data_IF_257150435741
#
_entry.id   IF_257150435741
#
_cell.length_a   1.000
_cell.length_b   1.000
_cell.length_c   1.000
_cell.angle_alpha   90.00
_cell.angle_beta   90.00
_cell.angle_gamma   90.00
#
_symmetry.space_group_name_H-M   'P 1'
#
loop_
_entity.id
_entity.type
_entity.pdbx_description
1 polymer ?
#
# COMPACT_ATOMS: atom_id res chain seq x y z
N UNK A 1 -1.62 18.84 -29.60
CA UNK A 1 -2.32 19.19 -27.97
C UNK A 1 -2.29 17.96 -26.84
N UNK A 2 -3.06 16.94 -27.22
CA UNK A 2 -2.78 16.01 -25.69
C UNK A 2 -1.87 15.16 -25.80
N UNK A 3 -0.91 14.81 -26.97
CA UNK A 3 0.39 14.34 -27.06
C UNK A 3 1.43 15.79 -26.49
N UNK A 4 1.55 16.62 -26.95
CA UNK A 4 2.73 17.44 -25.74
C UNK A 4 2.25 17.29 -24.04
N UNK A 5 1.04 17.61 -24.08
CA UNK A 5 0.16 17.40 -22.60
C UNK A 5 0.76 16.34 -21.86
N UNK A 6 0.95 15.08 -22.26
CA UNK A 6 1.15 13.71 -22.07
C UNK A 6 2.91 13.45 -21.85
N UNK A 7 3.05 14.34 -22.76
CA UNK A 7 4.89 13.90 -22.63
C UNK A 7 5.36 14.94 -21.79
N UNK A 8 4.80 15.94 -21.47
CA UNK A 8 5.24 16.85 -20.31
C UNK A 8 4.72 16.75 -19.23
N UNK A 9 3.79 16.18 -18.40
CA UNK A 9 2.58 15.86 -17.42
C UNK A 9 3.16 14.66 -17.29
N UNK A 10 2.47 13.57 -18.24
CA UNK A 10 2.90 12.25 -18.23
C UNK A 10 3.66 11.42 -17.41
N UNK A 11 5.10 11.97 -17.76
CA UNK A 11 5.94 11.06 -16.87
C UNK A 11 6.10 11.50 -15.39
N UNK A 12 5.92 13.02 -15.05
CA UNK A 12 5.61 13.37 -13.91
C UNK A 12 4.61 12.73 -13.10
N UNK A 13 3.34 12.79 -13.53
CA UNK A 13 2.11 11.69 -13.11
C UNK A 13 2.84 10.20 -13.10
N UNK A 14 3.33 9.74 -13.54
CA UNK A 14 4.05 8.16 -13.27
C UNK A 14 4.64 7.98 -12.64
N UNK A 15 5.69 9.18 -12.23
CA UNK A 15 7.15 8.95 -11.56
C UNK A 15 6.21 9.08 -9.81
N UNK A 16 5.33 10.32 -9.56
CA UNK A 16 4.66 10.62 -8.43
C UNK A 16 4.01 9.38 -7.75
N UNK A 17 2.61 8.91 -9.33
CA UNK A 17 1.73 7.53 -9.31
C UNK A 17 2.77 6.04 -9.01
N UNK A 18 3.35 6.13 -9.37
CA UNK A 18 4.52 4.66 -9.18
C UNK A 18 4.95 4.93 -7.85
N UNK A 19 5.55 5.84 -6.97
CA UNK A 19 6.01 6.20 -5.89
C UNK A 19 4.86 6.02 -4.79
N UNK A 20 3.70 6.06 -5.05
CA UNK A 20 2.40 5.83 -3.72
C UNK A 20 1.64 4.54 -4.49
N UNK A 21 1.09 4.61 -5.60
CA UNK A 21 0.79 3.50 -6.49
C UNK A 21 0.71 2.84 -7.34
N UNK A 22 2.16 2.09 -7.63
CA UNK A 22 2.40 1.20 -8.22
C UNK A 22 2.10 0.62 -9.59
N UNK A 23 1.06 -0.25 -9.33
CA UNK A 23 0.88 -1.37 -10.66
C UNK A 23 -0.16 -0.65 -11.06
N UNK A 24 -1.47 -0.08 -11.08
CA UNK A 24 -2.39 0.61 -11.44
C UNK A 24 -1.92 1.60 -12.83
N UNK A 25 -1.11 3.00 -12.09
CA UNK A 25 -0.46 3.47 -12.89
C UNK A 25 0.69 2.96 -13.83
N UNK A 26 1.53 2.15 -13.63
CA UNK A 26 2.19 1.44 -14.77
C UNK A 26 1.25 0.94 -16.07
N UNK A 27 0.49 0.21 -15.12
CA UNK A 27 -0.59 -0.32 -16.51
C UNK A 27 -0.62 0.54 -17.11
N UNK A 28 -1.69 1.77 -16.78
CA UNK A 28 -2.15 2.82 -17.28
C UNK A 28 -0.68 3.69 -18.53
N UNK A 29 0.57 3.73 -18.10
CA UNK A 29 1.39 4.09 -18.75
C UNK A 29 1.94 3.40 -19.87
N UNK A 30 1.87 1.51 -19.87
CA UNK A 30 2.38 1.08 -20.56
C UNK A 30 1.28 0.82 -21.87
N UNK A 31 0.01 1.07 -21.33
CA UNK A 31 -1.06 1.42 -22.21
C UNK A 31 -1.10 1.90 -23.66
N UNK A 32 -0.58 3.60 -22.69
CA UNK A 32 -0.69 5.05 -23.54
C UNK A 32 0.83 4.48 -24.05
N UNK A 33 1.70 4.34 -23.60
CA UNK A 33 2.98 3.99 -24.53
C UNK A 33 2.57 2.57 -25.80
N UNK A 34 1.97 1.89 -25.60
CA UNK A 34 1.36 0.73 -26.83
C UNK A 34 0.80 2.07 -27.73
N UNK A 35 0.37 2.80 -27.38
CA UNK A 35 -1.06 3.61 -28.28
C UNK A 35 0.36 4.90 -28.97
N UNK A 36 1.45 5.28 -28.62
CA UNK A 36 2.62 6.09 -29.09
C UNK A 36 2.25 7.35 -28.36
N UNK A 37 1.65 7.50 -27.27
CA UNK A 37 2.16 8.42 -26.63
C UNK A 37 2.98 9.30 -25.96
N UNK A 38 3.90 7.90 -25.14
CA UNK A 38 4.66 7.62 -24.29
C UNK A 38 5.70 6.47 -25.03
N UNK A 39 7.03 6.72 -24.64
CA UNK A 39 8.09 6.08 -25.39
C UNK A 39 8.05 4.95 -23.94
N UNK A 40 7.86 3.69 -23.74
CA UNK A 40 8.27 2.23 -23.38
C UNK A 40 9.18 2.10 -22.37
N UNK A 41 10.46 2.78 -22.79
CA UNK A 41 11.54 2.53 -22.26
C UNK A 41 11.60 3.31 -21.27
N UNK A 42 11.12 4.98 -21.34
CA UNK A 42 11.11 6.23 -20.43
C UNK A 42 10.00 5.83 -19.31
N UNK A 43 9.15 4.70 -19.82
CA UNK A 43 7.70 4.47 -18.69
C UNK A 43 8.11 3.80 -17.67
N UNK A 44 9.39 2.62 -18.17
CA UNK A 44 9.72 1.63 -17.38
C UNK A 44 10.53 2.30 -16.33
N UNK A 45 11.77 3.26 -17.24
CA UNK A 45 12.68 3.93 -16.62
C UNK A 45 12.13 4.61 -14.87
N UNK A 46 11.31 5.64 -15.41
CA UNK A 46 10.23 6.61 -14.56
C UNK A 46 9.75 5.74 -13.53
N UNK A 47 9.37 4.27 -14.03
CA UNK A 47 8.42 3.70 -12.98
C UNK A 47 9.37 3.11 -12.33
N UNK A 48 10.45 2.61 -12.87
CA UNK A 48 11.37 2.03 -11.50
C UNK A 48 11.83 3.30 -10.96
N UNK A 49 12.28 4.09 -11.01
CA UNK A 49 12.67 5.62 -9.80
C UNK A 49 11.28 5.47 -9.34
N UNK A 50 10.47 5.72 -8.97
CA UNK A 50 9.32 6.40 -8.53
C UNK A 50 8.84 5.07 -7.90
N UNK A 51 8.96 3.99 -7.99
CA UNK A 51 8.80 2.65 -7.19
C UNK A 51 9.90 2.47 -6.03
N UNK A 52 11.12 2.69 -7.00
CA UNK A 52 12.50 2.37 -5.97
C UNK A 52 12.28 3.44 -5.31
N UNK A 53 12.24 4.86 -5.36
CA UNK A 53 12.35 6.02 -4.25
C UNK A 53 11.14 5.89 -3.19
N UNK A 54 9.93 5.53 -3.51
CA UNK A 54 8.89 5.04 -2.62
C UNK A 54 8.92 3.73 -1.70
N UNK A 55 9.88 2.87 -1.85
CA UNK A 55 10.30 1.51 -1.07
C UNK A 55 11.78 2.35 -0.41
N UNK A 56 12.08 2.68 -0.66
CA UNK A 56 13.56 3.80 -0.13
C UNK A 56 12.71 4.53 1.36
N UNK A 57 12.13 5.11 1.09
CA UNK A 57 11.10 6.18 1.96
C UNK A 57 10.88 5.23 2.86
N UNK A 58 10.17 4.15 2.24
CA UNK A 58 9.63 3.24 3.64
C UNK A 58 10.54 2.71 4.66
N UNK A 59 11.45 2.03 3.70
CA UNK A 59 12.65 0.86 4.23
C UNK A 59 12.97 1.79 5.21
N UNK A 60 13.98 3.19 5.26
CA UNK A 60 14.26 4.19 5.75
C UNK A 60 13.64 4.78 7.29
N UNK A 61 12.01 5.24 6.71
CA UNK A 61 10.83 4.91 7.95
C UNK A 61 10.83 3.98 8.87
N UNK A 62 11.06 2.52 8.34
CA UNK A 62 10.62 0.94 9.28
C UNK A 62 12.11 1.31 9.88
N UNK A 63 12.97 1.62 9.65
CA UNK A 63 14.38 1.31 10.24
C UNK A 63 14.77 2.40 11.83
N UNK A 64 14.10 3.24 11.07
CA UNK A 64 14.25 4.56 12.39
C UNK A 64 12.97 4.56 13.36
N UNK A 65 11.54 4.16 12.49
CA UNK A 65 10.19 4.54 13.74
C UNK A 65 9.61 3.29 13.43
N UNK A 66 10.00 2.01 12.67
CA UNK A 66 8.93 1.20 12.51
C UNK A 66 8.19 0.58 13.35
N UNK A 67 8.57 0.54 14.63
CA UNK A 67 7.69 -0.31 16.03
C UNK A 67 6.64 1.03 16.03
N UNK A 68 6.77 1.54 16.24
CA UNK A 68 6.06 3.09 16.57
C UNK A 68 4.76 3.28 15.14
N UNK A 69 5.37 3.14 13.99
CA UNK A 69 4.62 3.13 12.78
C UNK A 69 3.75 1.74 12.58
N UNK A 70 4.02 0.46 12.85
CA UNK A 70 3.36 -0.56 12.67
C UNK A 70 2.60 -0.16 13.97
N UNK A 71 2.59 0.12 15.32
CA UNK A 71 1.50 0.66 16.05
C UNK A 71 0.57 1.48 16.23
N UNK A 72 0.59 2.09 15.10
CA UNK A 72 -0.47 2.60 14.77
C UNK A 72 -1.71 2.47 14.10
N UNK A 73 -1.82 1.00 13.87
CA UNK A 73 -2.82 0.54 13.54
C UNK A 73 -3.00 -1.46 14.14
N UNK A 74 -4.01 -1.62 14.70
CA UNK A 74 -3.87 -3.15 15.16
C UNK A 74 -3.48 -3.67 13.85
N UNK A 75 -4.03 -3.77 12.57
CA UNK A 75 -3.67 -4.33 11.56
C UNK A 75 -2.61 -4.46 10.71
N UNK A 76 -1.69 -3.12 10.99
CA UNK A 76 -0.36 -3.08 10.63
C UNK A 76 0.70 -3.80 11.49
N UNK A 77 0.08 -3.43 12.92
CA UNK A 77 1.27 -4.40 13.94
C UNK A 77 0.51 -5.96 13.36
N UNK A 78 -0.26 -6.66 13.02
CA UNK A 78 -0.21 -8.07 13.17
C UNK A 78 0.27 -8.41 11.35
N UNK A 79 0.49 -7.63 10.43
CA UNK A 79 0.77 -7.57 9.45
C UNK A 79 2.28 -7.54 9.41
N UNK A 80 2.84 -6.59 10.47
CA UNK A 80 4.49 -6.45 10.78
C UNK A 80 4.72 -7.65 11.59
N UNK A 81 4.18 -7.94 12.41
CA UNK A 81 4.75 -8.64 13.03
C UNK A 81 5.35 -10.45 12.37
N UNK A 82 4.00 -10.66 11.60
CA UNK A 82 4.13 -11.64 10.48
C UNK A 82 5.35 -11.38 9.67
N UNK A 83 5.39 -10.29 9.06
CA UNK A 83 6.52 -9.32 8.43
C UNK A 83 7.95 -9.65 8.87
N UNK A 84 8.08 -9.34 10.57
CA UNK A 84 9.27 -9.76 10.85
C UNK A 84 9.61 -11.32 11.17
N UNK A 85 8.84 -11.72 11.37
CA UNK A 85 9.00 -13.42 11.09
C UNK A 85 9.39 -13.80 9.80
N UNK A 86 9.37 -13.60 9.08
CA UNK A 86 9.35 -13.84 7.70
C UNK A 86 10.60 -13.39 7.14
N UNK A 87 10.93 -12.48 7.49
CA UNK A 87 12.03 -11.46 6.87
C UNK A 87 13.22 -11.75 8.12
N UNK A 88 13.10 -12.51 9.34
CA UNK A 88 14.39 -13.15 9.91
C UNK A 88 14.49 -14.16 9.41
N UNK A 89 13.50 -15.21 8.73
CA UNK A 89 13.86 -16.52 8.23
C UNK A 89 14.50 -16.29 6.70
N UNK A 90 14.26 -15.61 6.02
CA UNK A 90 14.67 -15.31 4.74
C UNK A 90 14.54 -14.10 4.15
N UNK A 91 15.49 -13.15 4.29
CA UNK A 91 15.36 -11.50 4.37
C UNK A 91 15.92 -11.11 3.17
N UNK A 92 16.86 -11.73 2.26
CA UNK A 92 16.77 -11.25 0.90
C UNK A 92 15.72 -12.14 -0.17
N UNK A 93 15.24 -13.35 0.27
CA UNK A 93 14.07 -13.35 -1.37
C UNK A 93 12.68 -12.33 -0.71
N UNK A 94 12.55 -12.20 0.66
CA UNK A 94 11.41 -11.19 0.74
C UNK A 94 11.61 -10.08 -0.01
N UNK A 95 13.10 -9.40 0.57
CA UNK A 95 13.20 -8.03 -0.35
C UNK A 95 13.22 -8.22 -1.64
N UNK A 96 13.47 -9.12 -2.64
CA UNK A 96 12.91 -9.30 -4.21
C UNK A 96 11.25 -9.43 -4.46
N UNK A 97 11.12 -10.12 -3.24
CA UNK A 97 9.67 -11.03 -3.34
C UNK A 97 8.19 -10.39 -3.26
N UNK A 98 8.82 -9.50 -2.18
CA UNK A 98 7.63 -8.71 -1.55
C UNK A 98 6.46 -7.83 -2.40
N UNK A 99 7.18 -7.19 -3.46
CA UNK A 99 6.09 -6.77 -4.65
C UNK A 99 5.47 -7.15 -5.29
N UNK A 100 5.70 -8.23 -5.39
CA UNK A 100 4.79 -9.63 -6.07
C UNK A 100 3.36 -10.40 -4.88
N UNK A 101 3.52 -10.03 -3.92
CA UNK A 101 2.68 -10.35 -2.86
C UNK A 101 1.72 -8.75 -2.10
N UNK A 102 0.57 -8.83 -2.66
CA UNK A 102 -0.35 -8.10 -2.79
C UNK A 102 -0.61 -8.11 -0.81
N UNK A 103 -0.90 -6.90 -0.62
CA UNK A 103 -1.22 -6.22 0.42
C UNK A 103 0.34 -6.15 1.49
N UNK A 104 1.00 -6.70 1.49
CA UNK A 104 2.23 -6.65 2.05
C UNK A 104 3.60 -5.90 1.42
N UNK A 105 3.23 -5.14 0.23
CA UNK A 105 3.82 -3.81 -0.37
C UNK A 105 4.27 -2.81 0.26
N UNK A 106 3.54 -2.46 1.37
CA UNK A 106 3.38 -0.94 2.54
C UNK A 106 4.18 -1.54 3.74
N UNK A 107 3.76 -2.74 4.04
CA UNK A 107 4.20 -3.30 5.83
C UNK A 107 5.74 -4.06 5.14
N UNK A 108 5.88 -4.58 4.80
CA UNK A 108 7.27 -5.51 4.00
C UNK A 108 8.30 -4.38 4.37
N UNK A 109 8.33 -2.95 3.30
CA UNK A 109 10.02 -2.62 3.47
C UNK A 109 10.24 -1.57 4.65
N UNK A 110 8.93 -1.35 5.43
CA UNK A 110 8.89 -1.01 7.43
C UNK A 110 9.61 -2.20 8.28
N UNK A 111 8.78 -3.69 7.59
CA UNK A 111 9.44 -4.41 8.73
C UNK A 111 11.04 -5.05 8.58
N UNK A 112 11.44 -4.69 7.12
CA UNK A 112 12.93 -5.26 6.70
C UNK A 112 13.90 -4.43 7.30
N UNK A 113 13.36 -2.61 7.16
CA UNK A 113 13.79 -1.53 7.84
C UNK A 113 14.35 -2.15 9.08
N UNK A 114 12.72 -2.44 9.93
CA UNK A 114 12.69 -2.63 11.40
C UNK A 114 13.53 -4.23 12.04
N UNK A 115 14.12 -5.07 11.09
CA UNK A 115 14.71 -6.03 11.49
C UNK A 115 15.93 -5.54 11.50
N UNK A 116 16.54 -4.60 11.05
CA UNK A 116 17.89 -3.86 11.36
C UNK A 116 19.00 -4.78 9.75
N UNK A 117 18.48 -5.17 8.82
CA UNK A 117 18.83 -5.13 7.48
C UNK A 117 19.49 -4.42 6.99
N UNK A 118 20.56 -4.77 6.48
CA UNK A 118 21.60 -3.73 6.06
C UNK A 118 21.40 -3.07 4.86
N UNK A 119 21.45 -1.49 5.09
CA UNK A 119 20.55 -0.94 3.48
C UNK A 119 21.58 -0.59 2.61
N UNK A 120 22.82 -1.16 2.57
CA UNK A 120 23.32 -1.00 1.00
C UNK A 120 22.69 -2.62 0.25
N UNK A 121 22.70 -3.54 0.82
CA UNK A 121 21.88 -4.83 0.72
C UNK A 121 20.89 -4.53 0.04
N UNK A 122 19.83 -3.48 0.68
CA UNK A 122 18.57 -3.89 0.38
C UNK A 122 18.36 -2.91 -0.82
N UNK A 123 19.30 -1.19 -0.56
CA UNK A 123 19.35 -0.80 -2.16
C UNK A 123 19.46 -1.63 -3.33
N UNK A 124 20.04 -2.64 -3.20
CA UNK A 124 20.85 -3.23 -4.25
C UNK A 124 20.00 -4.35 -4.80
N UNK A 125 19.18 -5.18 -3.66
CA UNK A 125 18.03 -6.25 -3.81
C UNK A 125 16.43 -5.76 -4.48
N UNK A 126 16.59 -4.65 -3.64
CA UNK A 126 15.14 -3.99 -3.91
C UNK A 126 15.49 -3.07 -5.30
N UNK A 127 16.67 -2.70 -6.39
CA UNK A 127 16.75 -2.21 -7.39
C UNK A 127 16.15 -3.19 -8.34
N UNK A 128 16.89 -4.20 -7.82
CA UNK A 128 16.88 -5.33 -9.18
C UNK A 128 14.95 -5.65 -9.22
N UNK A 129 14.84 -5.44 -7.83
CA UNK A 129 13.19 -6.47 -7.65
C UNK A 129 12.47 -5.22 -8.28
N UNK A 130 12.86 -4.26 -8.32
CA UNK A 130 12.02 -2.88 -8.85
C UNK A 130 12.14 -3.02 -9.95
N UNK A 131 13.88 -2.61 -11.00
CA UNK A 131 13.50 -3.06 -12.07
C UNK A 131 13.20 -4.30 -12.87
N UNK A 132 13.33 -5.40 -12.25
CA UNK A 132 12.33 -7.11 -13.07
C UNK A 132 10.71 -6.38 -12.76
N UNK A 133 9.78 -6.02 -11.96
CA UNK A 133 8.95 -5.54 -11.57
C UNK A 133 8.97 -4.53 -12.70
N UNK A 134 9.57 -3.15 -12.89
CA UNK A 134 8.75 -2.04 -13.60
C UNK A 134 9.18 -2.94 -15.33
N UNK A 135 9.94 -3.37 -15.65
CA UNK A 135 10.41 -4.34 -17.32
C UNK A 135 9.14 -5.42 -16.98
N UNK A 136 8.56 -6.27 -16.70
CA UNK A 136 7.98 -7.45 -16.93
C UNK A 136 6.77 -6.78 -16.45
N UNK A 137 6.11 -5.71 -15.47
CA UNK A 137 4.94 -4.88 -15.80
C UNK A 137 4.63 -4.43 -16.80
N UNK A 138 5.18 -3.21 -16.89
CA UNK A 138 5.36 -2.29 -17.68
C UNK A 138 5.18 -3.05 -19.70
N UNK A 139 5.91 -4.01 -19.80
CA UNK A 139 6.01 -4.85 -21.16
C UNK A 139 4.63 -5.74 -21.08
N UNK A 140 4.18 -6.53 -19.95
CA UNK A 140 3.20 -7.27 -20.35
C UNK A 140 1.58 -5.97 -20.57
N UNK A 141 1.61 -5.01 -19.89
CA UNK A 141 0.69 -3.68 -20.32
C UNK A 141 0.66 -3.33 -21.49
N UNK A 142 1.94 -3.50 -22.29
CA UNK A 142 2.28 -2.75 -23.70
C UNK A 142 1.43 -3.85 -24.50
N UNK A 143 1.86 -5.09 -24.55
CA UNK A 143 1.76 -6.00 -25.23
C UNK A 143 0.26 -6.21 -24.88
N UNK A 144 -0.27 -6.37 -23.89
CA UNK A 144 -1.94 -6.29 -23.51
C UNK A 144 -2.56 -5.52 -23.97
N UNK A 145 -2.28 -4.29 -24.56
CA UNK A 145 -2.58 -3.25 -25.08
C UNK A 145 -2.68 -3.40 -26.67
N UNK A 146 -1.92 -3.86 -27.41
CA UNK A 146 -2.06 -4.96 -28.93
C UNK A 146 -2.65 -5.98 -28.87
N UNK A 147 -3.23 -6.84 -27.72
CA UNK A 147 -4.23 -7.83 -27.96
C UNK A 147 -5.33 -7.19 -27.97
N UNK A 148 -5.51 -6.40 -27.28
CA UNK A 148 -6.83 -5.89 -26.75
C UNK A 148 -7.52 -4.86 -28.35
N UNK A 149 -6.51 -4.19 -28.91
CA UNK A 149 -6.41 -4.10 -30.45
C UNK A 149 -7.12 -4.93 -31.12
N UNK A 150 -6.34 -6.14 -31.70
CA UNK A 150 -6.49 -7.67 -32.01
C UNK A 150 -7.72 -7.43 -31.74
N UNK A 151 -8.68 -8.19 -30.54
CA UNK A 151 -9.88 -8.06 -30.39
C UNK A 151 -11.20 -7.66 -30.23
N UNK A 152 -10.74 -6.35 -30.21
CA UNK A 152 -11.93 -5.01 -30.28
C UNK A 152 -12.17 -4.52 -31.16
N UNK A 153 -11.20 -4.68 -32.44
CA UNK A 153 -11.53 -3.81 -33.98
C UNK A 153 -11.44 -2.48 -33.58
N UNK A 154 -10.57 -1.60 -34.35
CA UNK A 154 -10.01 -0.30 -34.59
C UNK A 154 -10.86 0.63 -32.94
N UNK A 155 -9.68 0.18 -32.31
CA UNK A 155 -9.98 1.01 -30.71
C UNK A 155 -9.83 2.66 -30.99
N UNK A 156 -9.64 3.19 -32.42
CA UNK A 156 -9.57 4.57 -32.41
C UNK A 156 -11.23 5.09 -31.87
N UNK A 157 -12.70 4.12 -32.00
CA UNK A 157 -13.58 5.24 -32.11
C UNK A 157 -14.30 4.70 -30.62
N UNK A 158 -13.47 3.88 -29.82
CA UNK A 158 -13.64 3.62 -28.13
C UNK A 158 -12.52 4.58 -27.46
N UNK A 159 -11.12 4.88 -27.73
CA UNK A 159 -10.21 5.78 -27.32
C UNK A 159 -10.49 6.43 -26.14
N UNK A 160 -11.95 7.52 -26.30
CA UNK A 160 -11.81 7.97 -24.88
C UNK A 160 -13.34 7.44 -24.19
N UNK A 161 -13.87 6.44 -24.64
CA UNK A 161 -14.56 5.93 -23.63
C UNK A 161 -13.32 4.90 -22.88
N UNK A 162 -12.83 4.24 -23.45
CA UNK A 162 -11.32 3.32 -22.54
C UNK A 162 -10.43 4.16 -21.74
N UNK A 163 -9.77 5.22 -21.97
CA UNK A 163 -9.68 6.35 -21.20
C UNK A 163 -10.43 6.57 -20.02
N UNK A 164 -11.75 6.74 -20.73
CA UNK A 164 -12.64 6.94 -19.68
C UNK A 164 -12.96 6.06 -18.89
N UNK A 165 -12.93 4.78 -19.14
CA UNK A 165 -13.26 3.78 -18.43
C UNK A 165 -12.71 3.13 -17.35
N UNK A 166 -10.91 3.26 -17.61
CA UNK A 166 -9.90 3.05 -16.55
C UNK A 166 -9.54 4.05 -16.02
N UNK A 167 -10.38 5.63 -15.86
CA UNK A 167 -9.98 6.38 -15.36
C UNK A 167 -11.06 6.39 -14.09
N UNK A 168 -12.31 6.13 -14.65
CA UNK A 168 -13.57 5.75 -13.78
C UNK A 168 -13.46 4.07 -12.78
N UNK A 169 -12.53 3.57 -13.45
CA UNK A 169 -11.93 2.15 -12.70
C UNK A 169 -10.85 2.72 -11.57
N UNK A 170 -10.28 3.44 -12.03
CA UNK A 170 -8.68 3.97 -11.14
C UNK A 170 -9.60 4.81 -10.25
N UNK A 171 -10.12 5.75 -10.35
CA UNK A 171 -10.89 6.77 -9.44
C UNK A 171 -11.85 5.70 -8.35
N UNK A 172 -12.81 4.95 -8.82
CA UNK A 172 -13.72 4.11 -8.36
C UNK A 172 -13.42 2.81 -7.46
N UNK A 173 -12.12 2.48 -7.82
CA UNK A 173 -10.99 1.77 -7.08
C UNK A 173 -10.56 2.22 -5.52
N UNK A 174 -10.26 3.54 -6.20
CA UNK A 174 -9.67 4.67 -5.08
C UNK A 174 -10.06 5.16 -4.23
N UNK A 175 -11.66 5.60 -4.70
CA UNK A 175 -13.15 5.82 -3.68
C UNK A 175 -13.41 4.53 -3.05
N UNK A 176 -13.42 3.28 -3.39
CA UNK A 176 -14.01 2.41 -2.51
C UNK A 176 -12.70 1.86 -1.66
N UNK A 177 -11.41 2.17 -2.07
CA UNK A 177 -10.20 1.64 -1.07
C UNK A 177 -10.48 2.92 0.05
N UNK A 178 -10.75 4.05 -0.33
CA UNK A 178 -11.36 5.35 0.79
C UNK A 178 -12.18 5.51 1.75
N UNK A 179 -13.34 4.41 0.98
CA UNK A 179 -14.97 4.28 1.98
C UNK A 179 -14.17 3.13 2.79
N UNK A 180 -13.34 2.18 1.95
CA UNK A 180 -13.50 0.62 3.34
C UNK A 180 -12.72 1.35 4.62
N UNK A 181 -11.71 1.98 3.89
CA UNK A 181 -10.55 2.97 5.06
C UNK A 181 -11.25 3.43 6.14
N UNK A 182 -12.37 4.23 5.83
CA UNK A 182 -12.95 5.50 6.49
C UNK A 182 -14.08 4.33 7.13
N UNK A 183 -14.92 3.10 6.94
CA UNK A 183 -15.98 2.39 7.68
C UNK A 183 -14.54 1.67 8.82
N UNK A 184 -13.66 1.22 8.52
CA UNK A 184 -12.90 0.58 9.09
C UNK A 184 -12.61 1.26 10.54
N UNK A 185 -12.17 2.62 9.95
CA UNK A 185 -11.96 3.92 10.59
C UNK A 185 -12.74 4.02 12.11
N UNK A 186 -14.33 4.27 11.17
CA UNK A 186 -15.15 4.82 12.25
C UNK A 186 -16.08 3.44 12.90
N UNK A 187 -15.55 2.10 12.77
CA UNK A 187 -15.73 1.12 13.72
C UNK A 187 -14.60 0.65 14.44
N UNK A 188 -13.22 1.06 14.58
CA UNK A 188 -12.71 1.35 15.39
C UNK A 188 -13.01 2.26 16.48
N UNK A 189 -13.40 3.31 15.98
CA UNK A 189 -14.00 4.43 16.75
C UNK A 189 -14.97 4.05 17.67
N UNK A 190 -15.90 3.60 16.77
CA UNK A 190 -17.22 3.07 17.95
C UNK A 190 -16.77 2.09 19.04
N UNK A 191 -16.18 1.28 18.34
CA UNK A 191 -15.72 0.29 19.40
C UNK A 191 -15.06 0.81 20.61
N UNK A 192 -14.19 1.75 20.76
CA UNK A 192 -13.10 2.74 21.68
C UNK A 192 -14.20 3.66 22.32
N UNK A 193 -15.52 3.95 21.57
CA UNK A 193 -16.15 4.60 22.29
C UNK A 193 -17.03 3.96 23.28
N UNK A 194 -17.41 2.35 22.69
CA UNK A 194 -18.17 1.83 23.35
C UNK A 194 -17.60 1.47 24.43
N UNK A 195 -16.21 0.72 24.90
CA UNK A 195 -15.67 -0.18 25.57
C UNK A 195 -15.12 1.50 26.80
N UNK A 196 -15.13 2.60 26.29
CA UNK A 196 -15.05 3.99 27.05
C UNK A 196 -16.36 3.65 28.18
N UNK A 197 -17.31 4.17 27.65
CA UNK A 197 -18.70 3.82 27.92
C UNK A 197 -19.11 3.20 28.79
N UNK A 198 -18.28 1.39 29.03
CA UNK A 198 -18.88 0.37 29.48
C UNK A 198 -17.54 0.34 31.04
N UNK A 199 -16.63 1.41 30.48
CA UNK A 199 -15.41 1.12 31.60
C UNK A 199 -15.60 2.16 32.24
N UNK A 200 -16.54 3.07 32.41
CA UNK A 200 -17.23 4.71 32.94
C UNK A 200 -18.09 4.07 33.89
N UNK A 201 -19.34 2.84 33.47
CA UNK A 201 -20.02 2.60 34.29
C UNK A 201 -19.93 1.52 35.56
N UNK A 202 -18.66 0.66 35.09
CA UNK A 202 -17.89 -0.23 36.05
C UNK A 202 -17.53 0.78 37.01
N UNK A 203 -17.02 1.55 36.85
CA UNK A 203 -16.26 2.36 38.22
C UNK A 203 -17.21 3.32 39.03
N UNK A 204 -18.43 3.03 38.50
CA UNK A 204 -20.18 3.54 39.81
C UNK A 204 -20.71 2.51 40.12
N UNK A 205 -20.17 0.61 40.33
CA UNK A 205 -20.57 -0.12 41.52
C UNK A 205 -20.40 0.87 42.46
N UNK A 206 -21.21 0.71 43.43
CA UNK A 206 -21.13 0.69 44.99
C UNK A 206 -20.22 -0.01 45.80
N UNK A 207 -19.21 -0.34 46.16
CA UNK A 207 -18.25 -0.94 46.86
C UNK A 207 -19.12 -1.13 48.19
N UNK A 208 -19.94 -2.54 48.00
CA UNK A 208 -20.53 -3.18 49.20
C UNK A 208 -19.21 -3.11 50.11
N UNK A 209 -19.31 -2.62 51.13
CA UNK A 209 -17.99 -2.52 52.49
C UNK A 209 -18.86 -4.02 53.21
N UNK A 210 -18.18 -5.31 53.56
CA UNK A 210 -18.58 -6.06 54.33
C UNK A 210 -18.62 -5.52 55.57
N UNK A 211 -19.93 -5.18 56.34
CA UNK A 211 -20.04 -5.06 57.51
C UNK A 211 -19.82 -6.39 58.57
N UNK A 212 -18.65 -6.50 59.14
CA UNK A 212 -18.91 -7.65 59.64
C UNK A 212 -19.02 -7.50 61.68
N UNK A 213 -19.16 -8.38 62.10
CA UNK A 213 -19.61 -8.62 63.92
C UNK A 213 -19.11 -7.66 64.89
N UNK A 214 -20.09 -7.43 65.62
CA UNK A 214 -19.81 -7.21 67.03
C UNK A 214 -21.26 -6.47 67.65
N UNK A 215 -22.14 -6.92 68.56
CA UNK A 215 -21.57 -7.48 69.87
C UNK A 215 -23.20 -7.97 70.68
N UNK A 216 -23.52 -8.74 71.09
CA UNK A 216 -24.36 -9.09 71.67
C UNK A 216 -23.89 -9.66 73.21
N UNK A 217 -22.94 -9.68 74.13
CA UNK A 217 -22.86 -9.70 75.38
C UNK A 217 -23.73 -9.09 76.78
N UNK A 218 -24.17 -9.60 77.50
CA UNK A 218 -24.16 -9.78 78.43
C UNK A 218 -24.77 -7.83 79.50
N UNK A 219 -26.20 -8.14 80.28
CA UNK A 219 -26.49 -7.71 81.69
C UNK A 219 -27.35 -6.19 81.29
#
# INVERSE_FOLDING_TARGET
>A
MLQNFLNEFGYFALFLGTFFEGETILVLAGFLAFRGYMDLNIVILVAFCGSYAGDQLWYFMGRKHGRKLLARKPRWQLMGDKALRLVRKHPDIWVLSFRFVYGLRTVMPVAIGLSGYPPGRYLLLNGIGAAVWAAALGSAAYHFGAVLEGLLGNVKKYELWVLGALILLGLGLWLRRRIKNARIAREARAERQCCASAAASDLDMPVEVPVDLKKKSDD
#
